data_IF_229538618518
#
_entry.id   IF_229538618518
#
_cell.length_a   1.000
_cell.length_b   1.000
_cell.length_c   1.000
_cell.angle_alpha   90.00
_cell.angle_beta   90.00
_cell.angle_gamma   90.00
#
_symmetry.space_group_name_H-M   'P 1'
#
loop_
_entity.id
_entity.type
_entity.pdbx_description
1 polymer ?
#
# COMPACT_ATOMS: atom_id res chain seq x y z
N UNK A 1 11.01 2.68 -19.29
CA UNK A 1 9.54 2.28 -19.38
C UNK A 1 9.09 2.28 -17.60
N UNK A 2 8.23 2.82 -17.07
CA UNK A 2 8.49 2.82 -15.96
C UNK A 2 7.38 1.52 -15.40
N UNK A 3 7.19 0.55 -14.71
CA UNK A 3 6.65 -0.56 -14.44
C UNK A 3 5.20 0.07 -13.54
N UNK A 4 4.31 -0.41 -14.14
CA UNK A 4 2.87 0.11 -13.67
C UNK A 4 2.92 -0.65 -12.05
N UNK A 5 2.04 0.34 -11.06
CA UNK A 5 2.22 -0.44 -9.64
C UNK A 5 0.71 0.07 -9.41
N UNK A 6 -0.13 -1.41 -8.94
CA UNK A 6 -1.23 -1.40 -8.50
C UNK A 6 -1.74 -1.18 -7.53
N UNK A 7 -1.06 -1.00 -6.45
CA UNK A 7 -1.28 -0.61 -5.25
C UNK A 7 0.28 0.39 -4.44
N UNK A 8 0.06 1.69 -4.66
CA UNK A 8 1.47 1.97 -3.88
C UNK A 8 0.65 2.60 -2.61
N UNK A 9 1.19 2.18 -1.68
CA UNK A 9 0.60 2.50 0.25
C UNK A 9 2.04 3.28 0.39
N UNK A 10 1.58 4.38 0.69
CA UNK A 10 2.55 5.65 0.87
C UNK A 10 2.34 5.98 2.55
N UNK A 11 2.74 5.94 3.83
CA UNK A 11 2.64 6.58 4.53
C UNK A 11 3.38 8.10 4.78
N UNK A 12 2.82 8.65 4.54
CA UNK A 12 3.17 9.94 4.43
C UNK A 12 3.41 11.21 6.30
N UNK A 13 4.58 10.87 6.59
CA UNK A 13 4.18 11.42 8.26
C UNK A 13 4.44 13.01 8.22
N UNK A 14 4.35 13.69 7.33
CA UNK A 14 4.28 14.96 7.20
C UNK A 14 3.09 15.61 6.87
N UNK A 15 2.73 14.86 5.97
CA UNK A 15 0.92 15.23 5.79
C UNK A 15 0.10 14.37 6.86
N UNK A 16 0.50 13.77 7.82
CA UNK A 16 -0.36 12.84 8.84
C UNK A 16 -1.14 12.03 8.08
N UNK A 17 -1.01 11.67 7.12
CA UNK A 17 -1.96 10.59 6.18
C UNK A 17 -1.14 9.41 5.56
N UNK A 18 -1.77 8.30 5.31
CA UNK A 18 -1.27 7.04 4.38
C UNK A 18 -1.83 7.33 2.75
N UNK A 19 -1.27 8.18 1.96
CA UNK A 19 -1.62 8.05 0.76
C UNK A 19 -1.96 6.41 -0.61
N UNK A 20 -2.98 6.14 -0.66
CA UNK A 20 -2.98 5.23 -1.50
C UNK A 20 -3.01 5.80 -3.12
N UNK A 21 -2.00 5.09 -3.97
CA UNK A 21 -2.71 5.15 -5.86
C UNK A 21 -2.28 4.26 -6.42
N UNK A 22 -2.39 4.18 -7.64
CA UNK A 22 -1.92 3.21 -8.98
C UNK A 22 -1.46 4.40 -10.27
N UNK A 23 -0.36 3.61 -10.48
CA UNK A 23 0.45 3.81 -11.37
C UNK A 23 0.59 3.25 -12.93
N UNK A 24 -0.27 3.90 -13.84
CA UNK A 24 -0.84 2.91 -14.83
C UNK A 24 -0.37 3.33 -16.05
N UNK A 25 0.53 3.44 -17.21
CA UNK A 25 1.45 3.69 -18.07
C UNK A 25 2.55 4.96 -17.93
N UNK A 26 2.79 4.96 -16.26
CA UNK A 26 3.55 5.94 -16.23
C UNK A 26 3.36 7.13 -15.86
N UNK A 27 1.55 7.38 -15.58
CA UNK A 27 0.60 8.26 -14.67
C UNK A 27 -0.02 7.99 -13.38
N UNK A 28 0.12 8.75 -12.52
CA UNK A 28 -0.50 8.72 -10.88
C UNK A 28 -2.15 8.94 -11.14
N UNK A 29 -3.09 8.10 -10.70
CA UNK A 29 -3.92 7.99 -10.59
C UNK A 29 -4.43 9.05 -9.75
N UNK A 30 -6.24 9.32 -9.23
CA UNK A 30 -6.32 9.95 -7.96
C UNK A 30 -5.87 9.25 -7.12
N UNK A 31 -5.24 10.36 -5.90
CA UNK A 31 -5.10 9.72 -4.26
C UNK A 31 -5.99 9.64 -3.76
N UNK A 32 -6.01 8.38 -2.92
CA UNK A 32 -7.10 7.77 -1.72
C UNK A 32 -6.32 8.43 -0.64
N UNK A 33 -6.96 9.57 0.43
CA UNK A 33 -6.42 10.05 1.65
C UNK A 33 -7.23 9.59 2.55
N UNK A 34 -8.31 8.79 2.48
CA UNK A 34 -9.42 8.61 4.01
C UNK A 34 -8.55 8.04 4.80
N UNK A 35 -8.95 7.58 5.94
CA UNK A 35 -8.51 7.31 7.46
C UNK A 35 -7.37 8.23 8.00
N UNK A 36 -6.86 7.92 8.95
CA UNK A 36 -5.81 8.55 9.73
C UNK A 36 -4.53 8.07 9.86
N UNK A 37 -3.13 8.33 10.36
CA UNK A 37 -2.42 7.66 10.18
C UNK A 37 -1.69 6.95 11.22
N UNK A 38 -1.86 5.83 11.03
CA UNK A 38 -1.75 4.21 12.08
C UNK A 38 -1.05 4.15 12.20
N UNK A 39 0.63 4.72 11.92
CA UNK A 39 2.26 4.09 11.86
C UNK A 39 2.72 5.55 13.13
N UNK A 40 3.34 5.50 13.76
CA UNK A 40 4.05 6.18 14.45
C UNK A 40 5.97 6.29 14.24
N UNK A 41 6.72 6.62 14.59
CA UNK A 41 8.26 6.72 14.37
C UNK A 41 8.82 5.76 14.84
N UNK A 42 9.93 4.78 14.82
CA UNK A 42 10.75 4.22 15.62
C UNK A 42 9.72 3.15 16.66
N UNK A 43 8.16 3.04 15.91
CA UNK A 43 7.73 2.21 16.48
C UNK A 43 7.59 1.39 15.18
N UNK A 44 7.43 -0.55 15.75
CA UNK A 44 7.46 -1.20 14.68
C UNK A 44 5.94 -1.91 14.29
N UNK A 45 5.79 -2.43 13.37
CA UNK A 45 4.07 -2.67 12.82
C UNK A 45 4.31 -4.08 12.01
N UNK A 46 3.18 -4.58 11.65
CA UNK A 46 2.67 -5.70 10.96
C UNK A 46 1.74 -4.95 9.83
N UNK A 47 2.16 -5.26 8.93
CA UNK A 47 1.52 -5.06 7.51
C UNK A 47 1.06 -6.04 7.02
N UNK A 48 -0.24 -6.57 6.62
CA UNK A 48 -0.86 -7.66 6.35
C UNK A 48 -1.41 -7.04 4.84
N UNK A 49 -1.23 -7.02 3.47
CA UNK A 49 -1.83 -6.79 2.23
C UNK A 49 -2.58 -7.95 1.25
N UNK A 50 -3.67 -8.00 1.56
CA UNK A 50 -4.88 -9.06 0.92
C UNK A 50 -5.37 -8.90 -0.65
N UNK A 51 -4.74 -9.70 -1.63
CA UNK A 51 -5.01 -9.22 -3.35
C UNK A 51 -6.38 -10.02 -2.99
N UNK A 52 -7.77 -9.37 -3.21
CA UNK A 52 -8.99 -9.86 -3.60
C UNK A 52 -9.76 -9.98 -4.65
N UNK A 53 -10.57 -10.29 -4.94
CA UNK A 53 -11.24 -10.13 -6.67
C UNK A 53 -11.78 -8.78 -7.05
N UNK A 54 -11.29 -7.83 -6.15
CA UNK A 54 -12.03 -6.45 -6.35
C UNK A 54 -11.31 -5.45 -5.63
N UNK A 55 -10.62 -5.59 -4.78
CA UNK A 55 -9.35 -4.93 -4.51
C UNK A 55 -8.59 -5.11 -3.27
N UNK A 56 -7.23 -4.73 -2.69
CA UNK A 56 -6.42 -5.31 -1.80
C UNK A 56 -6.99 -4.78 -0.18
N UNK A 57 -7.35 -5.58 0.47
CA UNK A 57 -7.62 -5.68 2.42
C UNK A 57 -6.19 -5.22 2.66
N UNK A 58 -6.07 -4.11 3.48
CA UNK A 58 -5.09 -3.82 3.94
C UNK A 58 -5.75 -3.62 5.76
N UNK A 59 -4.50 -4.42 6.55
CA UNK A 59 -4.85 -4.63 8.21
C UNK A 59 -3.11 -4.05 8.37
N UNK A 60 -3.47 -3.29 9.27
CA UNK A 60 -1.89 -2.49 10.36
C UNK A 60 -2.40 -2.96 11.83
N UNK A 61 -1.24 -3.85 11.96
CA UNK A 61 -1.57 -4.67 13.70
C UNK A 61 -2.58 -5.23 13.67
N UNK A 62 -2.80 -6.51 12.56
CA UNK A 62 -4.28 -6.77 12.15
C UNK A 62 -5.33 -6.43 12.32
N UNK A 63 -5.46 -5.10 12.64
CA UNK A 63 -6.88 -4.12 12.40
C UNK A 63 -7.11 -3.89 10.90
N UNK A 64 -8.40 -3.80 10.25
CA UNK A 64 -8.68 -3.97 9.01
C UNK A 64 -8.15 -2.20 8.88
N UNK A 65 -7.30 -1.56 8.45
CA UNK A 65 -7.09 -0.11 8.26
C UNK A 65 -7.83 -0.06 6.79
N UNK A 66 -8.08 0.02 5.49
CA UNK A 66 -8.83 0.03 4.61
C UNK A 66 -8.90 -0.54 3.66
N UNK A 67 -9.61 -0.72 2.36
CA UNK A 67 -9.64 -1.34 1.22
C UNK A 67 -9.50 0.05 -0.08
N UNK A 68 -8.70 -0.51 -1.08
CA UNK A 68 -8.11 0.01 -2.31
C UNK A 68 -9.06 -0.58 -3.50
N UNK A 69 -9.47 0.00 -3.79
CA UNK A 69 -10.05 -0.43 -5.60
C UNK A 69 -9.07 -0.77 -6.36
N UNK A 70 -9.33 -2.39 -7.08
CA UNK A 70 -8.14 -2.42 -8.20
C UNK A 70 -8.91 -1.06 -9.42
N UNK A 71 -7.29 -1.04 -10.01
CA UNK A 71 -7.18 0.22 -11.21
C UNK A 71 -6.93 -0.54 -12.49
N UNK A 72 -6.65 -1.52 -12.17
CA UNK A 72 -5.86 -2.80 -13.47
C UNK A 72 -6.54 -4.17 -12.68
N UNK A 73 -6.31 -5.43 -13.36
CA UNK A 73 -6.27 -6.73 -13.60
C UNK A 73 -5.61 -7.39 -11.99
N UNK A 74 -6.40 -7.82 -11.33
CA UNK A 74 -5.58 -7.91 -9.72
C UNK A 74 -4.83 -9.40 -10.11
N UNK A 75 -5.11 -10.24 -11.67
CA UNK A 75 -3.94 -11.36 -11.93
C UNK A 75 -2.61 -11.00 -12.50
N UNK A 76 -2.26 -9.52 -12.79
CA UNK A 76 -1.15 -9.19 -13.02
C UNK A 76 -0.17 -8.64 -11.96
N UNK A 77 -0.67 -8.86 -11.16
CA UNK A 77 0.70 -8.55 -9.97
C UNK A 77 1.53 -9.48 -9.76
N UNK A 78 3.00 -9.07 -10.00
CA UNK A 78 3.99 -9.95 -10.11
C UNK A 78 5.06 -9.80 -9.32
N UNK A 79 4.92 -8.74 -8.74
CA UNK A 79 6.14 -7.77 -7.40
C UNK A 79 5.88 -7.37 -6.35
N UNK A 80 6.84 -7.09 -5.32
CA UNK A 80 6.80 -6.25 -4.67
C UNK A 80 7.99 -5.27 -4.34
N UNK A 81 7.88 -4.27 -3.94
CA UNK A 81 8.92 -3.04 -3.66
C UNK A 81 8.63 -2.39 -3.22
N UNK A 82 9.06 -2.39 -2.03
CA UNK A 82 9.37 -1.64 -0.96
C UNK A 82 10.52 -0.56 -0.56
N UNK A 83 10.49 0.36 -0.66
CA UNK A 83 11.37 1.83 -0.45
C UNK A 83 10.77 3.18 0.47
N UNK A 84 11.48 3.69 0.91
CA UNK A 84 11.77 4.65 1.59
C UNK A 84 12.67 4.39 2.85
N UNK A 85 11.86 5.24 4.15
CA UNK A 85 12.56 5.39 5.15
C UNK A 85 11.98 4.26 6.12
N UNK A 86 11.99 3.05 5.94
CA UNK A 86 11.82 1.62 6.77
C UNK A 86 12.71 0.46 7.43
N UNK A 87 12.97 -0.12 8.08
CA UNK A 87 13.11 -1.38 8.53
C UNK A 87 12.53 -2.40 8.63
N UNK A 88 13.17 -3.48 7.88
CA UNK A 88 12.21 -4.85 7.62
C UNK A 88 13.04 -5.69 8.34
N UNK A 89 11.96 -6.25 9.31
CA UNK A 89 12.49 -7.19 10.14
C UNK A 89 11.82 -8.58 9.77
N UNK A 90 10.77 -8.61 8.72
CA UNK A 90 10.32 -9.96 8.04
C UNK A 90 9.27 -9.89 6.67
N UNK A 91 9.82 -10.80 5.85
CA UNK A 91 8.72 -10.64 4.45
C UNK A 91 8.09 -11.90 4.58
N UNK A 92 6.81 -12.29 4.38
CA UNK A 92 5.92 -13.22 4.30
C UNK A 92 5.21 -13.37 3.00
N UNK A 93 5.02 -13.84 1.63
CA UNK A 93 4.41 -13.94 0.65
C UNK A 93 4.00 -15.38 0.09
N UNK A 94 2.42 -15.72 0.44
CA UNK A 94 1.66 -17.00 0.31
C UNK A 94 0.99 -16.75 -1.24
#
# INVERSE_FOLDING_TARGET
MVSDISLHFNPRFSEKHVVRNALQAGEWGNEEREGKMVFEKGVGFDLTIINESYGFQIFVNDERFCTFAHRDDPSDISGLQIQGDVEITGIQIQ
#
